data_IF_201710267437
#
_entry.id   IF_201710267437
#
_cell.length_a   1.000
_cell.length_b   1.000
_cell.length_c   1.000
_cell.angle_alpha   90.00
_cell.angle_beta   90.00
_cell.angle_gamma   90.00
#
_symmetry.space_group_name_H-M   'P 1'
#
loop_
_entity.id
_entity.type
_entity.pdbx_description
1 polymer ?
#
# COMPACT_ATOMS: atom_id res chain seq x y z
N UNK A 1 25.87 -8.23 20.13
CA UNK A 1 24.91 -7.03 19.73
C UNK A 1 24.08 -6.49 19.17
N UNK A 2 23.12 -7.07 20.37
CA UNK A 2 21.58 -7.36 19.28
C UNK A 2 20.77 -5.67 18.87
N UNK A 3 20.58 -5.43 17.97
CA UNK A 3 19.29 -4.51 17.24
C UNK A 3 18.62 -4.20 18.23
N UNK A 4 18.46 -2.99 19.18
CA UNK A 4 16.97 -3.14 20.04
C UNK A 4 16.09 -2.32 18.71
N UNK A 5 14.84 -2.96 19.23
CA UNK A 5 13.78 -2.67 18.49
C UNK A 5 13.27 -1.25 19.28
N UNK A 6 12.70 -0.32 18.30
CA UNK A 6 12.43 1.30 18.90
C UNK A 6 11.14 1.11 17.77
N UNK A 7 9.83 1.04 18.34
CA UNK A 7 8.57 1.42 17.95
C UNK A 7 7.82 2.62 18.03
N UNK A 8 7.77 3.84 16.98
CA UNK A 8 7.14 5.06 17.69
C UNK A 8 5.70 4.57 16.86
N UNK A 9 4.67 3.51 17.58
CA UNK A 9 3.14 3.58 17.04
C UNK A 9 2.52 4.76 16.64
N UNK A 10 2.93 5.95 17.03
CA UNK A 10 2.39 7.51 16.45
C UNK A 10 2.79 8.02 15.65
N UNK A 11 3.75 8.01 15.13
CA UNK A 11 4.51 7.84 13.68
C UNK A 11 4.14 6.95 12.43
N UNK A 12 3.97 5.73 12.99
CA UNK A 12 3.96 4.84 11.93
C UNK A 12 1.93 4.95 11.19
N UNK A 13 1.17 5.42 12.28
CA UNK A 13 -0.07 5.16 12.41
C UNK A 13 -0.23 6.78 11.15
N UNK A 14 0.36 7.45 11.38
CA UNK A 14 0.40 8.98 10.61
C UNK A 14 1.05 8.58 9.19
N UNK A 15 2.40 7.60 9.46
CA UNK A 15 2.68 7.45 8.05
C UNK A 15 1.42 6.29 7.05
N UNK A 16 1.37 5.54 7.58
CA UNK A 16 -0.19 5.01 6.89
C UNK A 16 -1.71 5.81 6.97
N UNK A 17 -1.94 6.17 7.23
CA UNK A 17 -2.78 7.27 6.64
C UNK A 17 -2.81 8.08 5.83
N UNK A 18 -1.78 8.58 6.19
CA UNK A 18 -0.88 9.59 4.65
C UNK A 18 -0.93 8.50 3.06
N UNK A 19 -0.25 7.36 3.52
CA UNK A 19 -0.04 6.05 2.60
C UNK A 19 -1.32 6.13 2.28
N UNK A 20 -2.57 5.43 2.76
CA UNK A 20 -4.14 5.14 2.39
C UNK A 20 -5.07 6.44 1.96
N UNK A 21 -4.62 7.86 1.76
CA UNK A 21 -4.95 8.75 1.40
C UNK A 21 -4.42 9.10 0.14
N UNK A 22 -2.98 8.85 -0.27
CA UNK A 22 -2.30 9.01 -1.39
C UNK A 22 -2.79 7.91 -2.67
N UNK A 23 -2.90 5.95 -1.73
CA UNK A 23 -3.36 5.48 -2.61
C UNK A 23 -5.51 5.48 -3.00
N UNK A 24 -5.92 6.56 -2.29
CA UNK A 24 -6.99 7.00 -2.08
C UNK A 24 -6.61 7.87 -3.89
N UNK A 25 -6.26 8.97 -3.60
CA UNK A 25 -6.27 9.82 -4.60
C UNK A 25 -5.73 9.26 -5.77
N UNK A 26 -5.19 8.13 -5.69
CA UNK A 26 -4.29 7.62 -7.64
C UNK A 26 -5.42 7.20 -8.01
N UNK A 27 -5.23 7.87 -9.40
CA UNK A 27 -6.11 7.77 -10.69
C UNK A 27 -5.22 6.75 -11.40
N UNK A 28 -6.20 5.77 -11.83
CA UNK A 28 -5.39 4.38 -12.67
C UNK A 28 -6.31 4.44 -13.77
N UNK A 29 -6.95 4.97 -14.06
CA UNK A 29 -7.81 5.48 -15.31
C UNK A 29 -7.06 5.40 -16.37
N UNK A 30 -6.74 4.72 -17.49
CA UNK A 30 -5.97 5.65 -18.84
C UNK A 30 -7.09 6.03 -19.93
N UNK A 31 -6.71 6.48 -21.14
CA UNK A 31 -7.67 7.14 -22.27
C UNK A 31 -7.73 5.39 -22.54
N UNK A 32 -8.93 5.06 -23.13
CA UNK A 32 -9.25 3.59 -23.94
C UNK A 32 -9.89 4.44 -25.48
N UNK A 33 -9.83 3.44 -26.54
CA UNK A 33 -10.58 3.65 -27.85
C UNK A 33 -10.15 5.14 -28.63
N UNK A 34 -9.05 5.36 -27.96
CA UNK A 34 -8.08 6.63 -28.70
C UNK A 34 -8.27 6.28 -30.90
N UNK A 35 -8.64 7.51 -31.18
CA UNK A 35 -9.29 7.62 -32.76
C UNK A 35 -9.83 6.26 -33.12
N UNK A 36 -11.18 6.51 -32.27
CA UNK A 36 -12.29 5.16 -33.16
C UNK A 36 -12.87 5.44 -34.54
N UNK A 37 -12.15 3.99 -35.16
CA UNK A 37 -11.98 4.04 -36.50
C UNK A 37 -11.36 4.74 -37.58
N UNK A 38 -9.96 4.33 -36.57
CA UNK A 38 -8.80 4.78 -37.42
C UNK A 38 -7.59 3.52 -37.29
N UNK A 39 -7.41 2.83 -38.42
CA UNK A 39 -6.77 1.41 -38.52
C UNK A 39 -5.36 1.76 -38.72
N UNK A 40 -4.94 2.79 -38.55
CA UNK A 40 -3.05 3.17 -38.34
C UNK A 40 -2.87 2.15 -36.86
N UNK A 41 -1.85 1.25 -37.02
CA UNK A 41 -0.87 0.78 -36.25
C UNK A 41 -0.34 1.57 -35.07
N UNK A 42 -0.26 2.88 -35.02
CA UNK A 42 0.44 3.74 -34.33
C UNK A 42 -0.40 3.75 -33.29
N UNK A 43 -1.88 3.53 -33.51
CA UNK A 43 -3.48 4.40 -32.82
C UNK A 43 -3.87 3.16 -31.68
N UNK A 44 -3.52 1.80 -32.62
CA UNK A 44 -3.89 0.45 -31.40
C UNK A 44 -2.32 -0.11 -30.73
N UNK A 45 -1.13 0.51 -31.42
CA UNK A 45 -0.38 -0.05 -29.98
C UNK A 45 -0.26 1.10 -28.86
N UNK A 46 -1.16 2.56 -29.09
CA UNK A 46 -1.40 3.38 -28.22
C UNK A 46 -2.37 2.93 -27.24
N UNK A 47 -3.02 2.44 -27.96
CA UNK A 47 -4.38 1.89 -26.78
C UNK A 47 -3.92 0.91 -26.04
N UNK A 48 -3.17 -0.16 -26.71
CA UNK A 48 -2.65 -1.64 -26.13
C UNK A 48 -1.71 -0.92 -24.79
N UNK A 49 -0.82 -0.11 -25.35
CA UNK A 49 0.04 0.64 -24.19
C UNK A 49 -1.28 1.41 -23.18
N UNK A 50 -1.97 1.85 -23.21
CA UNK A 50 -2.57 2.67 -22.54
C UNK A 50 -3.38 1.55 -21.21
N UNK A 51 -3.63 0.23 -22.00
CA UNK A 51 -4.71 -0.75 -20.94
C UNK A 51 -3.34 -1.19 -20.36
N UNK A 52 -1.76 -1.69 -20.79
CA UNK A 52 -1.23 -2.06 -20.18
C UNK A 52 -0.29 -0.92 -18.53
N UNK A 53 -1.09 0.03 -19.23
CA UNK A 53 -0.51 0.96 -18.11
C UNK A 53 -1.35 1.15 -16.88
N UNK A 54 -2.74 1.15 -17.46
CA UNK A 54 -4.09 1.15 -16.49
C UNK A 54 -3.82 -0.37 -15.85
N UNK A 55 -3.79 -1.45 -15.93
CA UNK A 55 -3.58 -3.16 -15.40
C UNK A 55 -2.41 -2.86 -14.35
N UNK A 56 -1.15 -2.13 -15.13
CA UNK A 56 0.05 -1.70 -14.02
C UNK A 56 -0.30 -0.88 -12.86
N UNK A 57 -1.12 0.17 -12.68
CA UNK A 57 -1.40 1.21 -11.86
C UNK A 57 -2.49 0.40 -11.08
N UNK A 58 -3.29 -0.21 -11.26
CA UNK A 58 -4.24 -1.04 -10.99
C UNK A 58 -4.01 -2.15 -9.75
N UNK A 59 -2.73 -3.08 -10.26
CA UNK A 59 -1.99 -3.59 -9.27
C UNK A 59 -0.93 -3.35 -8.36
N UNK A 60 -0.46 -2.20 -8.71
CA UNK A 60 0.32 -1.82 -7.79
C UNK A 60 -0.38 -1.44 -6.93
N UNK A 61 -1.67 -0.61 -7.08
CA UNK A 61 -2.39 -0.28 -6.15
C UNK A 61 -2.70 -0.90 -5.01
N UNK A 62 -3.14 -1.90 -5.81
CA UNK A 62 -3.52 -3.17 -4.98
C UNK A 62 -2.37 -3.25 -3.95
N UNK A 63 -1.30 -3.86 -4.50
CA UNK A 63 0.44 -4.15 -3.74
C UNK A 63 0.39 -3.17 -2.58
N UNK A 64 0.04 -1.53 -2.38
CA UNK A 64 -0.09 -0.75 -1.76
C UNK A 64 -0.77 -0.82 -1.09
N UNK A 65 -2.29 -1.31 -0.97
CA UNK A 65 -3.24 -1.24 -0.01
C UNK A 65 -2.71 -2.73 0.45
N UNK A 66 -1.90 -3.90 0.29
CA UNK A 66 -1.68 -5.04 1.27
C UNK A 66 -0.47 -4.62 2.06
N UNK A 67 0.30 -3.87 1.57
CA UNK A 67 1.57 -3.58 2.63
C UNK A 67 0.87 -2.31 3.63
N UNK A 68 0.08 -1.62 3.62
CA UNK A 68 -0.07 -0.71 4.38
C UNK A 68 -1.10 -1.56 5.66
N UNK A 69 -1.65 -2.19 5.00
CA UNK A 69 -2.35 -3.23 5.82
C UNK A 69 -1.51 -4.49 6.79
N UNK A 70 -0.93 -4.81 5.80
CA UNK A 70 0.36 -5.97 6.72
C UNK A 70 0.75 -5.20 7.94
N UNK A 71 1.38 -4.04 6.96
CA UNK A 71 2.43 -2.89 8.35
C UNK A 71 1.48 -3.12 9.47
N UNK A 72 0.12 -2.63 9.20
CA UNK A 72 -0.73 -2.26 10.08
C UNK A 72 -1.06 -3.69 11.05
N UNK A 73 -0.89 -4.50 10.73
CA UNK A 73 -1.33 -5.72 11.45
C UNK A 73 0.05 -6.43 12.43
N UNK A 74 1.09 -5.93 11.58
CA UNK A 74 2.56 -6.37 12.61
C UNK A 74 2.78 -5.29 13.82
N UNK A 75 2.22 -3.86 13.27
CA UNK A 75 2.62 -2.95 14.43
C UNK A 75 1.40 -3.09 15.37
N UNK A 76 0.26 -3.83 15.03
CA UNK A 76 -0.60 -4.34 16.49
C UNK A 76 -0.37 -5.86 16.61
N UNK A 77 0.15 -6.87 16.40
CA UNK A 77 0.57 -7.91 16.96
C UNK A 77 1.79 -7.13 18.08
N UNK A 78 2.65 -6.62 17.39
CA UNK A 78 3.84 -5.82 18.67
C UNK A 78 2.94 -5.30 19.62
N UNK A 79 2.52 -4.35 19.37
CA UNK A 79 2.01 -4.06 20.67
C UNK A 79 1.18 -4.93 21.71
N UNK A 80 0.28 -5.94 20.92
CA UNK A 80 -0.12 -6.93 21.86
C UNK A 80 0.96 -7.70 22.63
N UNK A 81 2.22 -8.28 21.93
CA UNK A 81 3.40 -8.78 22.69
C UNK A 81 3.75 -8.14 23.49
N UNK A 82 3.92 -6.46 23.53
CA UNK A 82 4.60 -5.66 24.40
C UNK A 82 3.67 -5.52 25.85
N UNK A 83 2.33 -5.15 25.57
CA UNK A 83 1.27 -5.28 26.65
C UNK A 83 1.14 -6.57 27.12
N UNK A 84 1.76 -7.91 26.90
CA UNK A 84 1.67 -8.98 27.65
C UNK A 84 2.52 -9.18 28.06
N UNK A 85 3.69 -9.39 27.57
CA UNK A 85 4.99 -8.75 28.44
C UNK A 85 4.83 -8.09 29.75
N UNK A 86 4.61 -6.67 29.33
CA UNK A 86 4.27 -5.88 30.42
C UNK A 86 3.75 -5.96 31.62
N UNK A 87 2.88 -6.99 31.43
CA UNK A 87 1.56 -7.22 32.60
C UNK A 87 2.35 -8.39 33.02
N UNK A 88 2.99 -9.48 32.20
CA UNK A 88 3.65 -10.61 32.77
C UNK A 88 4.57 -9.91 34.26
N UNK A 89 5.05 -8.89 34.05
CA UNK A 89 6.22 -8.32 34.65
C UNK A 89 5.58 -7.93 35.61
N UNK A 90 4.57 -7.49 35.64
CA UNK A 90 4.04 -6.23 36.60
C UNK A 90 2.92 -7.36 36.86
N UNK A 91 2.61 -8.60 37.11
CA UNK A 91 2.01 -9.50 38.01
C UNK A 91 3.03 -10.73 38.29
N UNK A 92 4.73 -10.22 37.97
CA UNK A 92 5.36 -11.29 38.78
C UNK A 92 5.69 -10.88 39.83
N UNK A 93 5.03 -9.77 40.72
CA UNK A 93 5.74 -8.73 42.25
C UNK A 93 4.79 -9.38 43.01
#
# INVERSE_FOLDING_TARGET
MGTEIKIHYGEIEEALAAMKSAIHALQTDFPAGIGAGNELEAIKKLNEVNEACQKAMETYKELLILNADATRQSVDQMKKADEHLSAAIAGGR
#
